data_IF_258842032810
#
_entry.id   IF_258842032810
#
_cell.length_a   1.000
_cell.length_b   1.000
_cell.length_c   1.000
_cell.angle_alpha   90.00
_cell.angle_beta   90.00
_cell.angle_gamma   90.00
#
_symmetry.space_group_name_H-M   'P 1'
#
loop_
_entity.id
_entity.type
_entity.pdbx_description
1 polymer ?
#
# COMPACT_ATOMS: atom_id res chain seq x y z
N UNK A 1 11.27 -25.52 -14.96
CA UNK A 1 9.76 -25.57 -14.36
C UNK A 1 10.46 -24.43 -13.24
N UNK A 2 11.36 -22.92 -13.45
CA UNK A 2 11.76 -21.74 -13.51
C UNK A 2 11.28 -20.72 -13.93
N UNK A 3 11.52 -21.07 -15.37
CA UNK A 3 11.88 -20.03 -16.38
C UNK A 3 9.85 -19.18 -16.93
N UNK A 4 8.80 -19.59 -15.95
CA UNK A 4 7.60 -18.72 -16.32
C UNK A 4 7.39 -18.44 -15.18
N UNK A 5 8.07 -17.74 -14.20
CA UNK A 5 7.99 -17.00 -13.20
C UNK A 5 7.79 -15.33 -14.15
N UNK A 6 6.39 -15.35 -14.27
CA UNK A 6 5.64 -14.58 -14.71
C UNK A 6 5.30 -13.57 -13.17
N UNK A 7 6.38 -12.86 -12.67
CA UNK A 7 6.33 -12.04 -11.48
C UNK A 7 5.32 -10.83 -11.60
N UNK A 8 4.24 -11.33 -11.65
CA UNK A 8 3.05 -10.28 -11.97
C UNK A 8 3.26 -9.57 -10.87
N UNK A 9 3.86 -8.40 -10.89
CA UNK A 9 3.88 -7.50 -9.87
C UNK A 9 3.08 -6.15 -10.94
N UNK A 10 1.65 -6.33 -10.02
CA UNK A 10 1.09 -5.58 -10.39
C UNK A 10 1.89 -3.86 -10.40
N UNK A 11 2.09 -3.13 -11.89
CA UNK A 11 2.05 -1.65 -11.88
C UNK A 11 1.49 -0.83 -10.76
N UNK A 12 2.60 -0.12 -10.36
CA UNK A 12 1.87 0.60 -9.21
C UNK A 12 1.64 2.18 -10.07
N UNK A 13 1.03 2.36 -9.52
CA UNK A 13 -0.04 4.00 -10.29
C UNK A 13 0.75 5.30 -9.13
N UNK A 14 1.10 6.25 -9.80
CA UNK A 14 0.74 7.31 -9.03
C UNK A 14 0.70 8.70 -10.16
N UNK A 15 0.18 9.74 -9.26
CA UNK A 15 -0.62 11.12 -10.20
C UNK A 15 -0.71 11.98 -9.50
N UNK A 16 0.38 13.01 -9.88
CA UNK A 16 0.27 14.36 -9.43
C UNK A 16 -0.33 15.37 -10.30
N UNK A 17 -1.25 16.19 -9.18
CA UNK A 17 -2.21 16.91 -9.76
C UNK A 17 -1.46 18.34 -10.18
N UNK A 18 -0.24 18.35 -9.98
CA UNK A 18 0.33 20.05 -10.05
C UNK A 18 0.85 19.89 -11.46
N UNK A 19 1.71 18.58 -11.68
CA UNK A 19 2.83 18.48 -13.08
C UNK A 19 1.52 18.30 -14.06
N UNK A 20 0.68 17.56 -13.51
CA UNK A 20 -0.79 16.66 -14.57
C UNK A 20 0.13 15.66 -14.86
N UNK A 21 1.21 14.66 -13.98
CA UNK A 21 2.51 13.69 -14.74
C UNK A 21 1.55 12.31 -13.89
N UNK A 22 1.42 11.47 -14.97
CA UNK A 22 1.27 9.92 -14.30
C UNK A 22 2.32 9.31 -14.59
N UNK A 23 2.64 8.72 -13.36
CA UNK A 23 4.09 7.59 -13.24
C UNK A 23 3.95 6.40 -12.66
N UNK A 24 4.25 5.12 -13.97
CA UNK A 24 3.90 3.78 -13.80
C UNK A 24 5.16 2.78 -13.25
N UNK A 25 5.29 2.39 -12.05
CA UNK A 25 6.49 1.91 -11.47
C UNK A 25 5.91 0.21 -11.39
N UNK A 26 7.24 -0.40 -12.15
CA UNK A 26 7.08 -2.06 -11.78
C UNK A 26 7.92 -2.30 -11.08
N UNK A 27 7.69 -2.63 -9.34
CA UNK A 27 8.46 -2.84 -8.35
C UNK A 27 9.19 -4.60 -8.68
N UNK A 28 10.37 -4.37 -8.00
CA UNK A 28 11.18 -5.41 -8.35
C UNK A 28 10.89 -6.57 -7.15
N UNK A 29 10.93 -7.78 -7.90
CA UNK A 29 10.26 -8.67 -6.60
C UNK A 29 10.98 -8.76 -5.43
N UNK A 30 12.50 -8.55 -4.93
CA UNK A 30 12.76 -7.95 -3.97
C UNK A 30 12.21 -7.01 -3.00
N UNK A 31 11.58 -5.84 -3.74
CA UNK A 31 10.55 -5.23 -3.11
C UNK A 31 9.19 -5.45 -1.96
N UNK A 32 9.18 -6.66 -2.40
CA UNK A 32 7.98 -7.37 -1.60
C UNK A 32 8.24 -7.89 -0.62
N UNK A 33 9.45 -8.64 -0.65
CA UNK A 33 10.25 -9.30 0.93
C UNK A 33 10.15 -8.15 1.67
N UNK A 34 10.76 -6.48 1.20
CA UNK A 34 11.03 -5.22 2.40
C UNK A 34 9.51 -5.06 3.00
N UNK A 35 8.99 -5.08 1.80
CA UNK A 35 7.10 -4.58 2.08
C UNK A 35 6.69 -5.93 3.24
N UNK A 36 6.70 -6.78 3.23
CA UNK A 36 6.41 -7.63 3.99
C UNK A 36 6.49 -7.64 5.72
N UNK A 37 8.36 -7.06 5.80
CA UNK A 37 9.08 -7.38 6.31
C UNK A 37 8.37 -6.49 7.47
N UNK A 38 8.61 -5.21 6.62
CA UNK A 38 7.42 -3.87 7.30
C UNK A 38 5.90 -3.94 7.85
N UNK A 39 5.54 -4.83 7.28
CA UNK A 39 4.07 -5.04 7.55
C UNK A 39 4.15 -5.95 8.61
N UNK A 40 4.69 -7.42 8.64
CA UNK A 40 4.83 -7.96 10.07
C UNK A 40 5.53 -6.82 11.14
N UNK A 41 6.35 -6.00 10.61
CA UNK A 41 6.78 -5.25 12.23
C UNK A 41 6.10 -4.23 12.88
N UNK A 42 5.07 -3.49 11.78
CA UNK A 42 4.09 -2.66 12.42
C UNK A 42 2.81 -3.58 13.02
N UNK A 43 2.45 -4.62 12.40
CA UNK A 43 1.83 -5.63 12.72
C UNK A 43 1.43 -6.14 14.25
N UNK A 44 3.01 -6.33 15.05
CA UNK A 44 3.74 -6.88 15.88
C UNK A 44 3.47 -5.42 16.64
N UNK A 45 4.16 -4.03 16.60
CA UNK A 45 3.94 -3.26 17.38
C UNK A 45 2.53 -2.87 17.46
N UNK A 46 1.35 -2.94 16.55
CA UNK A 46 -0.15 -2.58 16.72
C UNK A 46 -0.17 -3.77 18.14
N UNK A 47 -0.22 -5.27 17.57
CA UNK A 47 -0.39 -5.98 18.91
C UNK A 47 -0.16 -6.36 19.89
N UNK A 48 1.20 -5.64 20.08
CA UNK A 48 2.16 -5.66 21.59
C UNK A 48 1.35 -4.09 22.48
N UNK A 49 0.67 -3.22 21.72
CA UNK A 49 0.02 -2.24 22.23
C UNK A 49 -1.42 -2.08 22.39
N UNK A 50 -2.09 -3.59 22.25
CA UNK A 50 -3.52 -3.46 22.02
C UNK A 50 -4.12 -2.67 21.18
N UNK A 51 -3.70 -1.69 20.22
CA UNK A 51 -4.47 -1.89 19.14
C UNK A 51 -4.74 -2.51 17.88
N UNK A 52 -5.82 -2.71 17.23
CA UNK A 52 -6.26 -3.25 16.18
C UNK A 52 -6.40 -2.22 15.32
N UNK A 53 -6.51 -2.50 14.33
CA UNK A 53 -5.74 -1.75 12.77
C UNK A 53 -6.62 -2.19 11.77
N UNK A 54 -7.12 -2.10 10.27
CA UNK A 54 -7.26 -2.45 9.18
C UNK A 54 -6.34 -2.16 8.32
N UNK A 55 -5.74 -2.99 7.25
CA UNK A 55 -4.77 -2.91 6.49
C UNK A 55 -5.42 -3.16 4.99
N UNK A 56 -4.56 -2.29 4.14
CA UNK A 56 -5.27 -2.10 2.68
C UNK A 56 -4.08 -2.41 1.48
N UNK A 57 -4.12 -3.17 0.99
CA UNK A 57 -2.77 -3.24 -0.34
C UNK A 57 -3.33 -4.50 -1.45
N UNK A 58 -3.51 -3.22 -2.43
CA UNK A 58 -3.27 -2.28 -3.43
C UNK A 58 -4.58 -1.22 -2.48
N UNK A 59 -3.57 0.25 -2.51
CA UNK A 59 -5.26 1.20 -2.24
C UNK A 59 -4.68 2.40 -2.34
N UNK A 60 -5.15 3.26 -3.20
CA UNK A 60 -4.68 4.75 -3.95
C UNK A 60 -5.44 5.67 -3.19
N UNK A 61 -4.97 6.31 -2.32
CA UNK A 61 -4.67 7.71 -1.42
C UNK A 61 -4.82 8.73 -1.98
N UNK A 62 -6.08 9.20 -1.79
CA UNK A 62 -6.60 10.58 -2.97
C UNK A 62 -6.58 11.45 -1.84
N UNK A 63 -4.90 12.68 -1.59
CA UNK A 63 -4.67 13.80 -1.49
C UNK A 63 -5.89 14.81 -2.13
N UNK A 64 -6.54 15.16 -1.34
CA UNK A 64 -7.04 16.54 -1.75
C UNK A 64 -6.45 17.32 -2.84
N UNK A 65 -6.43 17.62 -3.74
CA UNK A 65 -5.55 18.89 -4.86
C UNK A 65 -4.57 18.43 -4.73
N UNK A 66 -4.02 17.39 -4.49
CA UNK A 66 -2.73 17.31 -4.72
C UNK A 66 -1.60 15.99 -5.46
N UNK A 67 -2.38 14.84 -5.14
CA UNK A 67 -1.80 13.79 -5.46
C UNK A 67 -2.86 12.20 -5.71
N UNK A 68 -3.33 11.32 -6.57
CA UNK A 68 -3.14 10.03 -6.17
C UNK A 68 -1.74 8.93 -5.88
N UNK A 69 -1.70 8.49 -4.76
CA UNK A 69 -0.51 7.71 -4.26
C UNK A 69 -0.62 6.91 -3.71
N UNK A 70 -0.17 5.61 -4.60
CA UNK A 70 -0.12 3.87 -4.35
C UNK A 70 0.80 3.84 -3.59
N UNK A 71 0.52 3.60 -1.76
CA UNK A 71 1.47 3.17 -0.86
C UNK A 71 1.50 1.63 -1.34
N UNK A 72 2.55 1.14 -0.53
CA UNK A 72 3.24 -0.27 -0.16
C UNK A 72 2.41 -0.86 0.47
N UNK A 73 1.67 -0.28 1.48
CA UNK A 73 0.56 -1.38 2.41
C UNK A 73 0.15 0.42 3.69
N UNK A 74 -1.36 0.33 3.58
CA UNK A 74 -1.69 1.02 4.36
C UNK A 74 -2.01 0.88 5.42
N UNK A 75 -2.00 1.37 6.99
CA UNK A 75 -2.70 0.58 8.39
C UNK A 75 -3.55 2.11 8.84
N UNK A 76 -4.76 1.53 9.38
CA UNK A 76 -5.71 2.61 9.80
C UNK A 76 -5.98 1.70 11.08
N UNK A 77 -5.61 3.14 12.39
CA UNK A 77 -5.74 2.02 13.65
C UNK A 77 -7.10 2.93 14.12
N UNK A 78 -6.90 4.63 13.95
CA UNK A 78 -8.19 5.23 15.14
C UNK A 78 -9.27 4.98 14.13
N UNK A 79 -9.36 5.81 12.95
CA UNK A 79 -10.55 5.94 12.41
C UNK A 79 -10.90 5.04 11.31
N UNK A 80 -10.43 3.45 11.64
CA UNK A 80 -10.39 2.27 11.07
C UNK A 80 -11.81 1.95 10.56
N UNK A 81 -13.10 2.56 11.28
CA UNK A 81 -14.48 2.13 11.10
C UNK A 81 -14.87 2.79 9.80
N UNK A 82 -14.34 4.16 10.04
CA UNK A 82 -14.74 5.33 8.77
C UNK A 82 -14.30 4.64 7.37
N UNK A 83 -13.61 3.58 7.41
CA UNK A 83 -12.99 3.51 6.27
C UNK A 83 -14.05 1.39 5.49
N UNK A 84 -14.35 0.94 6.49
CA UNK A 84 -15.12 -0.27 6.45
C UNK A 84 -16.51 -0.10 6.15
N UNK A 85 -17.25 1.31 6.47
CA UNK A 85 -18.37 1.44 6.19
C UNK A 85 -18.24 1.98 4.75
N UNK A 86 -17.43 2.19 3.63
CA UNK A 86 -17.24 2.32 2.46
C UNK A 86 -17.03 1.80 1.59
N UNK A 87 -16.94 0.07 2.02
CA UNK A 87 -17.22 -0.81 0.88
C UNK A 87 -18.52 -1.36 0.79
#
# INVERSE_FOLDING_TARGET
MLNLRQDKTLPKLYFNSKTQEVRLMSPLPSHGKRIDLLKDLVKILLRRQGKDWECFDPITLKIPDQAGLEPDTCFYIENRQAILEKD
#
